data_IF_769665370896
#
_entry.id   IF_769665370896
#
_cell.length_a   1.000
_cell.length_b   1.000
_cell.length_c   1.000
_cell.angle_alpha   90.00
_cell.angle_beta   90.00
_cell.angle_gamma   90.00
#
_symmetry.space_group_name_H-M   'P 1'
#
loop_
_entity.id
_entity.type
_entity.pdbx_description
1 polymer ?
#
# COMPACT_ATOMS: atom_id res chain seq x y z
N UNK A 1 -11.14 6.46 -23.17
CA UNK A 1 -10.25 6.33 -22.07
C UNK A 1 -10.28 5.14 -20.98
N UNK A 2 -9.19 4.45 -21.60
CA UNK A 2 -8.49 3.33 -20.96
C UNK A 2 -8.32 3.80 -19.14
N UNK A 3 -8.97 3.53 -17.99
CA UNK A 3 -8.96 4.09 -16.86
C UNK A 3 -7.40 3.25 -16.73
N UNK A 4 -6.34 3.87 -16.31
CA UNK A 4 -5.48 3.11 -15.92
C UNK A 4 -5.54 1.50 -15.01
N UNK A 5 -5.25 0.75 -15.03
CA UNK A 5 -5.18 -0.64 -14.09
C UNK A 5 -4.61 -0.39 -13.02
N UNK A 6 -4.70 -0.49 -11.72
CA UNK A 6 -3.76 -0.27 -10.85
C UNK A 6 -2.33 -1.85 -10.95
N UNK A 7 -1.27 -1.40 -10.87
CA UNK A 7 -0.13 -1.96 -11.21
C UNK A 7 -0.14 -3.14 -10.18
N UNK A 8 -0.88 -3.29 -9.03
CA UNK A 8 -0.78 -4.21 -8.19
C UNK A 8 -2.66 -4.45 -7.25
N UNK A 9 -2.72 -5.30 -6.37
CA UNK A 9 -3.79 -5.78 -5.91
C UNK A 9 -3.40 -5.76 -4.51
N UNK A 10 -4.69 -4.78 -3.80
CA UNK A 10 -4.65 -4.58 -2.23
C UNK A 10 -5.56 -5.86 -1.75
N UNK A 11 -5.19 -6.54 -1.01
CA UNK A 11 -6.44 -7.62 0.16
C UNK A 11 -5.89 -7.19 1.55
N UNK A 12 -7.42 -6.67 2.53
CA UNK A 12 -7.22 -6.39 3.62
C UNK A 12 -7.75 -7.47 4.73
N UNK A 13 -6.90 -7.68 6.21
CA UNK A 13 -7.43 -8.85 6.88
C UNK A 13 -7.54 -8.28 8.37
N UNK A 14 -8.53 -8.10 8.72
CA UNK A 14 -10.28 -8.64 8.12
C UNK A 14 -10.91 -7.48 7.36
N UNK A 15 -11.65 -8.37 6.10
CA UNK A 15 -12.21 -7.43 5.22
C UNK A 15 -13.48 -7.62 5.23
N UNK A 16 -14.26 -6.66 5.63
CA UNK A 16 -13.86 -5.35 5.18
C UNK A 16 -12.94 -4.82 6.83
N UNK A 17 -11.90 -4.04 6.68
CA UNK A 17 -11.35 -3.54 7.72
C UNK A 17 -12.03 -2.36 8.29
N UNK A 18 -12.11 -2.75 10.03
CA UNK A 18 -12.54 -2.15 11.06
C UNK A 18 -11.45 -0.99 11.55
N UNK A 19 -12.21 0.62 11.43
CA UNK A 19 -11.61 1.54 12.07
C UNK A 19 -11.03 1.18 13.49
N UNK A 20 -10.15 2.14 14.08
CA UNK A 20 -9.80 1.80 15.67
C UNK A 20 -9.04 0.03 15.45
N UNK A 21 -9.03 -0.63 14.88
CA UNK A 21 -8.54 -1.86 15.45
C UNK A 21 -6.90 -1.99 14.07
N UNK A 22 -6.24 -3.00 14.15
CA UNK A 22 -5.07 -3.46 13.28
C UNK A 22 -5.75 -4.16 12.23
N UNK A 23 -5.08 -4.03 11.36
CA UNK A 23 -5.77 -4.22 9.36
C UNK A 23 -4.26 -4.99 9.19
N UNK A 24 -4.10 -6.10 8.76
CA UNK A 24 -3.49 -6.75 7.85
C UNK A 24 -3.56 -6.36 6.36
N UNK A 25 -2.70 -5.89 5.55
CA UNK A 25 -3.11 -5.00 4.20
C UNK A 25 -1.84 -6.22 3.90
N UNK A 26 -2.41 -6.36 2.60
CA UNK A 26 -1.22 -7.60 1.37
C UNK A 26 -1.33 -6.73 -0.12
N UNK A 27 -0.24 -6.23 -0.87
CA UNK A 27 0.14 -5.76 -1.94
C UNK A 27 0.81 -6.71 -2.19
N UNK A 28 -0.02 -7.24 -3.83
CA UNK A 28 0.71 -8.55 -4.55
C UNK A 28 0.11 -8.20 -5.62
N UNK A 29 1.54 -8.75 -6.81
CA UNK A 29 0.99 -8.39 -8.37
C UNK A 29 2.43 -8.34 -8.83
N UNK A 30 2.71 -7.62 -10.10
CA UNK A 30 4.50 -7.67 -10.60
C UNK A 30 4.02 -6.75 -11.07
N UNK A 31 5.34 -6.07 -10.98
CA UNK A 31 6.29 -4.52 -11.23
C UNK A 31 7.00 -5.11 -12.40
N UNK A 32 7.23 -3.58 -12.76
CA UNK A 32 8.10 -3.43 -14.38
C UNK A 32 9.63 -3.00 -14.11
N UNK A 33 9.85 -2.99 -12.45
CA UNK A 33 10.98 -2.83 -12.01
C UNK A 33 11.19 -3.54 -10.91
N UNK A 34 12.62 -3.47 -10.51
CA UNK A 34 13.57 -4.67 -9.37
C UNK A 34 12.45 -3.32 -8.05
N UNK A 35 12.12 -4.52 -7.11
CA UNK A 35 12.05 -4.11 -6.12
C UNK A 35 12.86 -4.07 -5.24
N UNK A 36 13.51 -2.78 -4.39
CA UNK A 36 14.55 -2.91 -3.77
C UNK A 36 15.15 -2.63 -2.34
N UNK A 37 15.57 -2.70 -1.87
CA UNK A 37 16.16 -2.10 -0.37
C UNK A 37 15.81 -0.29 0.39
N UNK A 38 15.80 0.37 -1.24
CA UNK A 38 15.13 1.80 -1.29
C UNK A 38 13.62 1.88 -1.74
N UNK A 39 13.05 0.84 -1.82
CA UNK A 39 11.57 0.66 -2.17
C UNK A 39 10.72 1.01 -1.34
N UNK A 40 10.05 1.29 -0.61
CA UNK A 40 8.91 1.60 -0.01
C UNK A 40 7.83 1.74 0.18
N UNK A 41 7.17 1.33 0.75
CA UNK A 41 5.51 1.29 0.82
C UNK A 41 4.86 2.13 1.31
N UNK A 42 4.01 3.01 1.08
CA UNK A 42 3.13 3.78 1.79
C UNK A 42 1.55 3.87 1.73
N UNK A 43 1.53 3.74 2.87
CA UNK A 43 -0.16 3.97 3.28
C UNK A 43 -0.46 5.17 4.00
N UNK A 44 -1.68 5.85 3.21
CA UNK A 44 -2.26 7.11 3.53
C UNK A 44 -3.74 6.56 3.79
N UNK A 45 -4.03 7.02 5.12
CA UNK A 45 -5.65 6.87 5.51
C UNK A 45 -6.53 7.86 5.23
N UNK A 46 -6.92 8.38 4.41
CA UNK A 46 -8.02 9.47 3.94
C UNK A 46 -9.30 9.22 4.93
N UNK A 47 -10.16 10.53 5.33
CA UNK A 47 -11.26 11.05 5.90
C UNK A 47 -12.22 10.81 4.75
N UNK A 48 -13.10 9.86 4.55
CA UNK A 48 -13.85 10.41 2.91
C UNK A 48 -14.62 11.44 2.97
N UNK A 49 -14.67 11.25 4.83
CA UNK A 49 -16.35 12.94 4.47
C UNK A 49 -15.80 14.07 4.73
N UNK A 50 -14.60 13.93 5.20
CA UNK A 50 -13.74 15.28 5.53
C UNK A 50 -12.31 15.35 4.88
N UNK A 51 -12.32 14.87 3.97
CA UNK A 51 -11.54 15.08 2.83
C UNK A 51 -9.92 14.87 3.38
N UNK A 52 -9.63 14.75 4.91
CA UNK A 52 -8.62 15.14 5.63
C UNK A 52 -7.65 13.43 6.02
N UNK A 53 -6.54 14.05 6.17
CA UNK A 53 -5.66 12.79 6.51
C UNK A 53 -5.68 12.01 7.69
N UNK A 54 -6.14 11.00 8.30
CA UNK A 54 -6.47 10.55 9.18
C UNK A 54 -5.22 9.85 9.64
N UNK A 55 -3.80 10.57 10.27
CA UNK A 55 -2.65 10.85 11.17
C UNK A 55 -1.85 11.12 9.79
N UNK A 56 -0.87 10.28 10.40
CA UNK A 56 0.72 10.71 9.42
C UNK A 56 0.34 9.63 8.39
N UNK A 57 1.46 8.91 7.48
CA UNK A 57 1.92 8.05 6.12
C UNK A 57 2.39 6.79 7.52
N UNK A 58 1.78 5.91 7.03
CA UNK A 58 2.59 4.62 7.27
C UNK A 58 3.67 3.97 6.75
N UNK A 59 4.85 4.00 6.59
CA UNK A 59 6.10 3.76 5.83
C UNK A 59 6.37 2.42 6.15
N UNK A 60 6.58 1.39 4.97
CA UNK A 60 7.18 0.08 5.30
C UNK A 60 8.51 -0.26 4.21
N UNK A 61 9.73 -0.68 4.87
CA UNK A 61 10.07 -1.24 3.73
C UNK A 61 9.06 -2.45 2.83
N UNK A 62 9.00 -2.39 1.33
CA UNK A 62 8.33 -3.34 0.42
C UNK A 62 9.46 -4.43 0.35
N UNK A 63 10.76 -4.76 0.69
CA UNK A 63 11.31 -5.74 0.62
C UNK A 63 10.89 -6.94 1.77
N UNK A 64 11.09 -8.14 1.79
CA UNK A 64 10.84 -9.24 2.98
C UNK A 64 11.81 -10.14 3.76
N UNK A 65 11.62 -10.99 2.97
CA UNK A 65 13.44 -11.73 3.17
C UNK A 65 13.79 -11.49 2.04
N UNK A 66 13.73 -10.92 1.06
CA UNK A 66 14.60 -10.78 -0.11
C UNK A 66 13.90 -9.55 -0.77
N UNK A 67 14.66 -8.95 -1.99
CA UNK A 67 13.87 -8.19 -2.28
C UNK A 67 13.35 -8.68 -4.34
N UNK A 68 12.24 -8.75 -4.43
CA UNK A 68 11.79 -9.05 -5.61
C UNK A 68 12.22 -8.32 -6.89
N UNK A 69 12.52 -9.39 -7.85
CA UNK A 69 12.81 -9.00 -9.50
C UNK A 69 11.25 -7.80 -10.10
N UNK A 70 12.06 -7.10 -11.54
CA UNK A 70 10.89 -6.91 -12.26
C UNK A 70 10.48 -8.18 -12.97
N UNK A 71 9.06 -8.07 -13.12
CA UNK A 71 8.10 -9.00 -13.87
C UNK A 71 7.74 -10.37 -12.74
N UNK A 72 8.55 -10.25 -11.66
CA UNK A 72 8.60 -11.81 -10.87
C UNK A 72 7.16 -11.55 -9.80
N UNK A 73 6.67 -12.52 -9.52
CA UNK A 73 5.68 -12.20 -8.44
C UNK A 73 5.59 -11.49 -7.32
N UNK A 74 5.02 -10.26 -6.70
CA UNK A 74 4.95 -10.15 -5.46
C UNK A 74 4.19 -10.02 -4.60
N UNK A 75 4.55 -10.22 -3.15
CA UNK A 75 3.66 -10.63 -2.42
C UNK A 75 3.81 -9.58 -1.18
N UNK A 76 3.77 -8.99 -0.40
CA UNK A 76 4.29 -8.18 0.63
C UNK A 76 3.05 -7.87 1.95
N UNK A 77 2.66 -8.32 3.20
CA UNK A 77 1.63 -8.06 4.03
C UNK A 77 2.39 -7.10 4.79
N UNK A 78 1.84 -6.07 5.12
CA UNK A 78 2.04 -4.68 6.29
C UNK A 78 1.16 -4.49 7.37
N UNK A 79 1.23 -4.77 8.44
CA UNK A 79 0.58 -4.19 9.77
C UNK A 79 -0.25 -2.50 9.98
N UNK A 80 -1.31 -2.60 10.15
CA UNK A 80 -1.17 -0.59 9.97
C UNK A 80 -2.21 -0.67 11.27
N UNK A 81 -2.33 0.12 12.54
CA UNK A 81 -3.51 0.43 13.01
C UNK A 81 -4.21 1.82 12.25
N UNK A 82 -5.36 1.23 12.23
CA UNK A 82 -6.12 2.16 11.43
C UNK A 82 -6.62 3.25 12.47
N UNK A 83 -6.28 4.45 11.92
CA UNK A 83 -7.43 5.40 13.18
C UNK A 83 -8.57 5.30 13.56
N UNK A 84 -9.50 5.89 14.20
CA UNK A 84 -10.88 5.55 14.35
C UNK A 84 -11.72 6.91 13.69
N UNK A 85 -12.08 6.18 12.83
CA UNK A 85 -13.55 7.46 11.90
C UNK A 85 -14.35 6.99 11.42
N UNK A 86 -15.27 7.54 11.04
CA UNK A 86 -16.79 7.28 10.74
C UNK A 86 -16.55 6.28 9.06
N UNK A 87 -15.69 7.03 8.18
CA UNK A 87 -15.26 6.57 7.00
C UNK A 87 -14.24 6.07 6.89
N UNK A 88 -13.10 5.89 5.95
CA UNK A 88 -12.11 5.92 5.40
C UNK A 88 -11.72 5.34 3.88
N UNK A 89 -10.77 6.42 3.09
CA UNK A 89 -10.22 4.85 2.36
C UNK A 89 -8.82 5.36 2.66
N UNK A 90 -8.17 3.81 2.53
CA UNK A 90 -6.46 3.76 1.88
C UNK A 90 -5.73 3.97 0.45
N UNK A 91 -4.78 4.79 0.47
CA UNK A 91 -4.25 5.39 -0.53
C UNK A 91 -3.10 3.86 -0.20
N UNK A 92 -2.52 3.33 -1.04
CA UNK A 92 -1.52 2.64 -1.40
C UNK A 92 -0.60 2.73 -2.48
N UNK A 93 1.05 3.19 -1.90
CA UNK A 93 1.72 3.80 -2.90
C UNK A 93 3.25 2.99 -2.75
N UNK A 94 3.20 2.28 -3.77
CA UNK A 94 4.93 1.64 -3.83
C UNK A 94 5.68 2.38 -4.29
N UNK A 95 6.55 3.55 -4.28
CA UNK A 95 7.59 4.12 -4.80
C UNK A 95 9.21 3.61 -4.52
N UNK A 96 9.75 3.34 -4.93
CA UNK A 96 11.32 3.34 -4.97
C UNK A 96 11.90 4.67 -4.99
N UNK A 97 12.60 5.54 -3.96
CA UNK A 97 13.01 6.91 -3.60
C UNK A 97 14.39 7.04 -5.15
N UNK A 98 14.75 6.00 -5.50
CA UNK A 98 15.61 6.45 -6.55
C UNK A 98 15.16 6.39 -8.11
N UNK A 99 14.08 6.23 -8.29
CA UNK A 99 13.90 6.10 -9.94
C UNK A 99 11.97 6.37 -9.69
N UNK A 100 11.19 5.80 -9.25
CA UNK A 100 10.21 7.10 -9.43
C UNK A 100 8.97 5.43 -8.76
N UNK A 101 7.65 5.79 -8.56
CA UNK A 101 6.55 5.21 -8.37
C UNK A 101 6.28 4.47 -9.08
N UNK A 102 6.39 3.00 -8.43
CA UNK A 102 6.32 1.18 -9.45
C UNK A 102 4.66 1.18 -9.16
N UNK A 103 4.11 1.47 -8.23
CA UNK A 103 2.71 1.55 -8.25
C UNK A 103 1.59 2.46 -7.33
N UNK A 104 0.08 2.31 -7.66
CA UNK A 104 -0.77 3.06 -6.90
C UNK A 104 -1.68 2.40 -6.71
N UNK A 105 -2.62 2.06 -5.44
CA UNK A 105 -3.68 1.48 -5.55
C UNK A 105 -4.72 2.39 -4.52
#
# INVERSE_FOLDING_TARGET
STKPKPNFQVSFLPNPPSTGEKVNITISGKFSEDVTEKTMIVVLLLDRQNHQLLGDSFNYPACGTGCTKAGDPYSRTVEVQIPKADHFVAFIVVYNSETDILGCS
#
